data_IF_813838960734
#
_entry.id   IF_813838960734
#
_cell.length_a   1.000
_cell.length_b   1.000
_cell.length_c   1.000
_cell.angle_alpha   90.00
_cell.angle_beta   90.00
_cell.angle_gamma   90.00
#
_symmetry.space_group_name_H-M   'P 1'
#
loop_
_entity.id
_entity.type
_entity.pdbx_description
1 polymer ?
#
# COMPACT_ATOMS: atom_id res chain seq x y z
N UNK A 1 -10.87 28.50 -85.45
CA UNK A 1 -10.34 29.00 -84.24
C UNK A 1 -11.31 29.57 -83.48
N UNK A 2 -11.99 28.52 -82.67
CA UNK A 2 -12.19 27.79 -81.37
C UNK A 2 -11.18 28.27 -80.31
N UNK A 3 -12.20 28.53 -78.70
CA UNK A 3 -12.90 27.62 -78.24
C UNK A 3 -13.60 28.59 -77.36
N UNK A 4 -14.65 28.40 -77.20
CA UNK A 4 -15.79 28.06 -75.78
C UNK A 4 -15.56 27.47 -75.43
N UNK A 5 -15.59 27.63 -73.80
CA UNK A 5 -15.58 26.53 -72.48
C UNK A 5 -14.84 27.05 -71.32
N UNK A 6 -15.47 27.69 -70.05
CA UNK A 6 -14.68 27.24 -68.96
C UNK A 6 -16.05 28.02 -67.84
N UNK A 7 -17.35 28.05 -67.81
CA UNK A 7 -18.14 27.80 -67.02
C UNK A 7 -17.83 26.75 -66.79
N UNK A 8 -17.89 25.67 -65.30
CA UNK A 8 -18.08 24.50 -64.44
C UNK A 8 -16.38 24.43 -64.20
N UNK A 9 -16.37 24.61 -63.26
CA UNK A 9 -15.18 23.98 -62.38
C UNK A 9 -14.80 24.62 -60.96
N UNK A 10 -15.75 25.31 -60.46
CA UNK A 10 -15.23 25.79 -59.04
C UNK A 10 -16.27 25.60 -57.82
N UNK A 11 -16.65 24.05 -57.89
CA UNK A 11 -18.28 23.41 -56.80
C UNK A 11 -17.53 22.11 -56.26
N UNK A 12 -16.21 21.78 -56.60
CA UNK A 12 -16.11 20.49 -55.76
C UNK A 12 -15.02 20.34 -55.42
N UNK A 13 -14.33 20.69 -54.13
CA UNK A 13 -13.04 19.46 -53.63
C UNK A 13 -13.51 20.20 -52.14
N UNK A 14 -14.55 20.37 -51.44
CA UNK A 14 -14.42 20.93 -49.96
C UNK A 14 -15.16 19.88 -49.24
N UNK A 15 -14.98 17.92 -49.51
CA UNK A 15 -15.53 16.88 -49.15
C UNK A 15 -14.59 16.13 -48.95
N UNK A 16 -13.50 16.30 -48.29
CA UNK A 16 -11.97 15.21 -48.76
C UNK A 16 -11.04 15.32 -47.13
N UNK A 17 -11.70 15.78 -46.29
CA UNK A 17 -10.45 16.10 -45.08
C UNK A 17 -11.10 15.89 -43.40
N UNK A 18 -12.69 15.02 -43.49
CA UNK A 18 -12.74 14.22 -42.38
C UNK A 18 -11.90 13.06 -42.41
N UNK A 19 -10.06 13.08 -42.13
CA UNK A 19 -9.39 11.86 -41.49
C UNK A 19 -10.18 11.73 -40.28
N UNK A 20 -10.97 10.80 -40.00
CA UNK A 20 -11.55 10.07 -38.88
C UNK A 20 -10.11 9.70 -38.03
N UNK A 21 -9.67 10.53 -37.10
CA UNK A 21 -8.87 10.14 -35.99
C UNK A 21 -9.66 9.06 -35.18
N UNK A 22 -9.16 7.82 -35.99
CA UNK A 22 -9.58 6.44 -35.51
C UNK A 22 -9.27 6.24 -33.69
N UNK A 23 -9.86 5.97 -32.93
CA UNK A 23 -9.05 6.41 -31.86
C UNK A 23 -8.20 5.24 -31.63
N UNK A 24 -7.01 5.55 -31.34
CA UNK A 24 -5.77 4.52 -31.40
C UNK A 24 -5.93 3.83 -29.72
N UNK A 25 -6.33 2.37 -30.50
CA UNK A 25 -6.42 1.72 -29.35
C UNK A 25 -5.78 1.35 -28.80
N UNK A 26 -5.76 2.33 -27.56
CA UNK A 26 -5.31 2.21 -26.02
C UNK A 26 -4.46 0.68 -26.16
N UNK A 27 -3.73 0.56 -25.71
CA UNK A 27 -2.80 -0.96 -25.96
C UNK A 27 -3.47 -1.11 -24.23
N UNK A 28 -4.33 -2.31 -23.94
CA UNK A 28 -4.62 -2.79 -22.66
C UNK A 28 -3.20 -3.10 -21.71
N UNK A 29 -3.01 -2.10 -21.22
CA UNK A 29 -1.89 -2.41 -20.24
C UNK A 29 -2.05 -3.36 -19.05
N UNK A 30 -1.11 -4.86 -19.08
CA UNK A 30 -1.82 -5.69 -17.72
C UNK A 30 -1.15 -5.49 -17.02
N UNK A 31 -1.43 -5.10 -15.57
CA UNK A 31 -1.24 -5.09 -14.53
C UNK A 31 -0.88 -6.17 -13.59
N UNK A 32 0.12 -6.74 -13.10
CA UNK A 32 0.20 -7.80 -12.19
C UNK A 32 0.51 -7.34 -10.59
N UNK A 33 -0.45 -7.41 -9.79
CA UNK A 33 0.14 -7.19 -8.45
C UNK A 33 -0.22 -8.55 -7.47
N UNK A 34 1.10 -8.38 -6.80
CA UNK A 34 0.77 -9.87 -5.59
C UNK A 34 0.50 -9.24 -4.21
N UNK A 35 -0.49 -9.94 -3.81
CA UNK A 35 -0.77 -9.35 -2.04
C UNK A 35 0.59 -10.11 -1.19
N UNK A 36 0.92 -9.57 -0.04
CA UNK A 36 1.80 -10.50 0.73
C UNK A 36 0.88 -11.05 1.87
N UNK A 37 -0.70 -11.27 1.78
CA UNK A 37 -1.48 -12.05 2.61
C UNK A 37 -2.25 -12.85 1.93
N UNK A 38 -2.82 -13.36 1.60
CA UNK A 38 -3.73 -14.84 1.46
C UNK A 38 -4.95 -14.12 0.97
N UNK A 39 -5.41 -14.43 -0.11
CA UNK A 39 -6.47 -13.33 -0.42
C UNK A 39 -8.15 -14.06 0.30
N UNK A 40 -7.78 -15.53 0.91
CA UNK A 40 -8.95 -15.74 1.27
C UNK A 40 -8.66 -15.12 3.01
N UNK A 41 -7.91 -14.14 3.81
CA UNK A 41 -7.38 -13.49 4.77
C UNK A 41 -8.79 -12.52 4.85
N UNK A 42 -9.71 -12.32 5.71
CA UNK A 42 -10.60 -11.22 5.73
C UNK A 42 -9.24 -10.37 6.22
N UNK A 43 -10.14 -8.73 6.07
CA UNK A 43 -9.58 -7.61 5.69
C UNK A 43 -8.55 -7.47 4.60
N UNK A 44 -7.05 -8.09 5.16
CA UNK A 44 -6.09 -7.30 4.39
C UNK A 44 -6.03 -8.60 2.74
N UNK A 45 -6.34 -9.52 3.14
CA UNK A 45 -6.43 -10.38 1.52
C UNK A 45 -7.69 -9.66 0.79
N UNK A 46 -8.96 -10.07 1.37
CA UNK A 46 -10.28 -9.10 0.69
C UNK A 46 -9.76 -7.90 0.10
N UNK A 47 -9.07 -7.48 1.09
CA UNK A 47 -8.97 -5.48 0.43
C UNK A 47 -8.11 -5.24 -0.59
N UNK A 48 -7.29 -6.59 -0.89
CA UNK A 48 -6.44 -6.50 -2.09
C UNK A 48 -7.22 -6.87 -3.28
N UNK A 49 -8.56 -8.13 -3.49
CA UNK A 49 -8.75 -7.93 -4.24
C UNK A 49 -9.97 -7.18 -4.56
N UNK A 50 -10.60 -6.53 -3.54
CA UNK A 50 -11.53 -5.36 -3.79
C UNK A 50 -10.62 -4.17 -4.17
N UNK A 51 -9.10 -3.46 -4.41
CA UNK A 51 -8.43 -3.31 -4.74
C UNK A 51 -8.28 -3.47 -5.96
N UNK A 52 -7.95 -4.06 -6.31
CA UNK A 52 -7.78 -5.13 -8.14
C UNK A 52 -9.19 -4.70 -8.86
N UNK A 53 -10.42 -5.25 -8.10
CA UNK A 53 -11.51 -4.85 -8.55
C UNK A 53 -11.98 -3.06 -9.01
N UNK A 54 -11.64 -2.83 -7.98
CA UNK A 54 -11.87 -1.29 -8.28
C UNK A 54 -11.25 -0.62 -9.27
N UNK A 55 -9.98 -1.07 -9.53
CA UNK A 55 -9.03 -0.38 -10.37
C UNK A 55 -9.51 -0.77 -11.82
N UNK A 56 -9.72 -1.77 -11.67
CA UNK A 56 -10.53 -2.29 -13.42
C UNK A 56 -11.71 -1.57 -13.56
N UNK A 57 -12.54 -1.50 -12.44
CA UNK A 57 -13.46 -0.84 -13.10
C UNK A 57 -13.75 0.69 -13.56
N UNK A 58 -12.45 1.57 -12.41
CA UNK A 58 -12.03 2.64 -12.90
C UNK A 58 -11.42 2.78 -14.39
N UNK A 59 -10.54 2.13 -14.23
CA UNK A 59 -9.74 1.91 -15.70
C UNK A 59 -10.67 2.35 -17.08
N UNK A 60 -11.75 1.66 -16.83
CA UNK A 60 -12.94 2.13 -18.31
C UNK A 60 -12.41 1.31 -19.54
N UNK A 61 -11.59 0.09 -19.05
CA UNK A 61 -10.41 -0.89 -20.23
C UNK A 61 -9.15 -0.51 -20.84
N UNK A 62 -8.66 0.62 -19.96
CA UNK A 62 -7.48 1.40 -19.89
C UNK A 62 -6.24 -0.10 -19.53
N UNK A 63 -6.77 -0.50 -18.39
CA UNK A 63 -5.59 -1.15 -17.69
C UNK A 63 -6.02 -2.55 -17.20
N UNK A 64 -5.76 -3.29 -17.38
CA UNK A 64 -6.60 -4.79 -16.63
C UNK A 64 -5.47 -5.81 -15.15
N UNK A 65 -5.98 -5.40 -14.52
CA UNK A 65 -5.28 -5.72 -12.99
C UNK A 65 -5.51 -7.38 -12.99
N UNK A 66 -4.61 -7.99 -12.29
CA UNK A 66 -4.64 -9.05 -12.00
C UNK A 66 -4.30 -9.09 -10.00
N UNK A 67 -4.85 -9.64 -9.83
CA UNK A 67 -4.28 -9.75 -7.71
C UNK A 67 -4.30 -11.46 -7.92
N UNK A 68 -2.94 -11.57 -7.36
CA UNK A 68 -2.16 -12.58 -6.94
C UNK A 68 -2.33 -13.21 -5.52
N UNK A 69 -2.62 -13.94 -4.97
CA UNK A 69 -2.73 -13.91 -3.23
C UNK A 69 -0.69 -14.34 -2.84
N UNK A 70 -0.94 -14.20 -1.63
CA UNK A 70 0.85 -14.80 -0.96
C UNK A 70 1.34 -16.20 -1.58
N UNK A 71 2.68 -15.55 -2.10
CA UNK A 71 3.72 -16.63 -2.23
C UNK A 71 3.23 -17.38 -3.54
N UNK A 72 2.55 -16.96 -4.79
CA UNK A 72 2.46 -17.18 -6.11
C UNK A 72 3.31 -17.11 -6.51
N UNK A 73 3.87 -15.52 -6.86
CA UNK A 73 5.01 -15.22 -7.84
C UNK A 73 6.81 -15.32 -6.71
N UNK A 74 6.29 -14.26 -6.06
CA UNK A 74 7.33 -14.07 -4.98
C UNK A 74 7.25 -14.31 -3.25
N UNK A 75 8.30 -15.03 -2.26
CA UNK A 75 7.83 -14.83 -1.25
C UNK A 75 7.52 -13.39 -0.72
N UNK A 76 6.29 -13.60 0.34
CA UNK A 76 5.60 -12.28 0.51
C UNK A 76 6.52 -11.21 1.21
N UNK A 77 8.29 -11.27 1.90
CA UNK A 77 8.79 -10.68 2.00
C UNK A 77 9.85 -9.69 1.62
N UNK A 78 9.65 -10.59 -0.32
CA UNK A 78 10.57 -10.22 -1.03
C UNK A 78 9.91 -9.41 -1.97
N UNK A 79 8.66 -8.91 -1.74
CA UNK A 79 7.59 -8.12 -2.88
C UNK A 79 8.15 -7.15 -3.18
N UNK A 80 9.14 -6.52 -2.45
CA UNK A 80 9.41 -4.83 -2.79
C UNK A 80 11.20 -5.33 -3.27
N UNK A 81 11.51 -6.05 -3.41
CA UNK A 81 12.51 -6.30 -4.27
C UNK A 81 12.04 -7.24 -5.48
N UNK A 82 10.91 -7.39 -5.78
CA UNK A 82 10.85 -7.96 -7.00
C UNK A 82 9.92 -7.13 -7.35
N UNK A 83 9.65 -5.99 -7.38
CA UNK A 83 9.39 -4.83 -7.93
C UNK A 83 10.08 -3.69 -8.12
N UNK A 84 10.97 -3.59 -7.34
CA UNK A 84 12.47 -3.03 -7.33
C UNK A 84 12.77 -3.30 -8.59
N UNK A 85 13.40 -4.89 -9.05
CA UNK A 85 13.60 -5.33 -9.97
C UNK A 85 13.25 -5.26 -11.01
N UNK A 86 11.77 -4.98 -11.43
CA UNK A 86 10.28 -5.07 -12.60
C UNK A 86 10.60 -6.16 -12.60
N UNK A 87 10.60 -7.56 -11.82
CA UNK A 87 10.11 -9.02 -11.68
C UNK A 87 8.08 -8.78 -11.48
N UNK A 88 8.15 -8.08 -10.58
CA UNK A 88 6.72 -7.81 -10.82
C UNK A 88 6.08 -6.18 -10.65
N UNK A 89 4.73 -5.98 -12.13
CA UNK A 89 4.42 -4.42 -11.63
C UNK A 89 4.53 -3.58 -10.38
N UNK A 90 3.40 -4.56 -9.65
CA UNK A 90 3.27 -4.01 -7.95
C UNK A 90 2.98 -5.19 -7.17
N UNK A 91 3.14 -4.61 -6.08
CA UNK A 91 2.94 -5.19 -4.96
C UNK A 91 2.44 -5.11 -3.53
N UNK A 92 1.10 -5.27 -3.06
CA UNK A 92 -0.02 -5.67 -1.97
C UNK A 92 0.86 -5.49 -0.98
N UNK A 93 1.38 -4.48 0.03
CA UNK A 93 2.32 -4.96 0.97
C UNK A 93 2.52 -3.97 2.36
N UNK A 94 2.36 -4.51 3.45
CA UNK A 94 3.04 -3.40 4.59
C UNK A 94 4.53 -2.85 4.53
N UNK A 95 4.57 -1.43 4.73
CA UNK A 95 5.91 -0.79 4.69
C UNK A 95 6.83 -1.74 6.09
N UNK A 96 6.51 -2.40 7.32
CA UNK A 96 7.18 -2.91 7.90
C UNK A 96 8.06 -3.89 7.57
N UNK A 97 7.87 -4.46 6.52
CA UNK A 97 8.19 -5.54 6.46
C UNK A 97 10.00 -4.87 5.29
N UNK A 98 10.01 -3.86 4.91
CA UNK A 98 11.60 -3.59 4.83
C UNK A 98 12.00 -2.19 5.85
N UNK A 99 11.22 -2.65 7.00
CA UNK A 99 11.76 -1.48 7.71
C UNK A 99 13.00 -1.70 8.52
N UNK A 100 13.22 -3.26 8.37
CA UNK A 100 14.51 -3.55 8.67
C UNK A 100 16.11 -3.30 7.91
N UNK A 101 15.91 -2.53 6.61
CA UNK A 101 16.71 -2.30 5.29
C UNK A 101 16.41 -0.40 5.46
N UNK A 102 14.95 0.45 5.71
CA UNK A 102 14.42 1.42 5.90
C UNK A 102 13.99 1.51 7.11
N UNK A 103 14.97 2.24 8.26
CA UNK A 103 14.16 2.36 9.86
C UNK A 103 13.10 3.16 9.53
N UNK A 104 13.22 4.33 8.59
CA UNK A 104 11.99 5.86 8.50
C UNK A 104 10.74 5.17 8.24
N UNK A 105 10.43 4.10 7.94
CA UNK A 105 9.17 3.25 7.18
C UNK A 105 8.31 2.82 8.18
N UNK A 106 9.16 2.79 9.39
CA UNK A 106 8.47 2.40 10.16
C UNK A 106 7.26 3.08 10.72
N UNK A 107 7.56 4.26 10.51
CA UNK A 107 6.43 5.57 10.86
C UNK A 107 5.08 5.62 9.88
N UNK A 108 5.43 4.98 9.02
CA UNK A 108 4.22 4.34 8.01
C UNK A 108 3.64 3.54 8.32
N UNK A 109 4.10 1.78 8.84
CA UNK A 109 3.75 1.06 9.66
C UNK A 109 2.84 1.32 10.79
N UNK A 110 2.89 2.43 11.43
CA UNK A 110 2.25 2.80 12.86
C UNK A 110 3.42 2.60 13.82
N UNK A 111 3.31 4.01 14.49
CA UNK A 111 4.16 4.12 15.89
C UNK A 111 3.26 3.52 16.96
N UNK A 112 4.00 2.83 17.77
CA UNK A 112 3.35 2.89 19.37
C UNK A 112 2.88 3.89 19.76
N UNK A 113 1.36 3.98 20.36
CA UNK A 113 0.79 5.40 20.81
C UNK A 113 0.66 6.61 19.95
N UNK A 114 1.11 6.57 18.72
CA UNK A 114 0.69 7.45 18.26
C UNK A 114 -0.47 8.24 17.53
N UNK A 115 -0.56 8.91 16.20
CA UNK A 115 -2.49 9.18 16.55
C UNK A 115 -3.25 8.19 16.19
N UNK A 116 -4.41 8.74 16.19
CA UNK A 116 -5.73 7.85 16.14
C UNK A 116 -6.03 7.99 14.46
N UNK A 117 -6.70 6.93 13.89
CA UNK A 117 -6.99 6.56 12.28
C UNK A 117 -7.38 7.66 11.42
N UNK A 118 -8.22 9.09 12.05
CA UNK A 118 -8.51 10.12 11.00
C UNK A 118 -7.52 10.84 11.03
N UNK A 119 -6.75 11.56 12.74
CA UNK A 119 -5.54 12.17 12.58
C UNK A 119 -4.50 12.16 11.85
N UNK A 120 -4.15 10.31 11.72
CA UNK A 120 -2.96 9.83 11.06
C UNK A 120 -3.25 9.35 9.55
N UNK A 121 -4.60 9.21 9.00
CA UNK A 121 -4.23 9.79 7.80
C UNK A 121 -4.61 11.04 7.18
N UNK A 122 -5.46 12.47 7.88
CA UNK A 122 -5.14 13.74 7.70
C UNK A 122 -3.43 13.64 7.67
N UNK A 123 -2.67 13.62 8.49
CA UNK A 123 -1.30 13.32 8.32
C UNK A 123 -0.77 12.92 7.37
N UNK A 124 -0.87 11.75 6.52
CA UNK A 124 -0.63 11.09 5.56
C UNK A 124 -0.97 11.83 4.03
N UNK A 125 -2.11 12.59 3.78
CA UNK A 125 -2.90 13.27 2.58
C UNK A 125 -2.69 14.46 2.94
N UNK A 126 -2.83 15.50 4.37
CA UNK A 126 -2.61 16.33 3.76
C UNK A 126 -1.56 17.09 4.54
N UNK A 127 -0.61 16.18 5.24
CA UNK A 127 0.08 16.59 6.32
C UNK A 127 1.81 16.53 5.72
N UNK A 128 1.88 16.00 4.95
CA UNK A 128 3.06 15.56 4.22
C UNK A 128 3.51 14.20 4.68
N UNK A 129 2.93 12.89 5.01
CA UNK A 129 3.30 11.75 4.88
C UNK A 129 3.78 11.41 3.79
N UNK A 130 2.58 11.10 2.61
CA UNK A 130 2.48 10.70 1.77
C UNK A 130 4.06 10.59 0.91
N UNK A 131 4.15 12.28 0.90
CA UNK A 131 5.05 12.69 0.12
C UNK A 131 6.88 12.31 0.67
N UNK A 132 6.76 12.07 1.82
CA UNK A 132 8.00 11.98 2.74
C UNK A 132 8.17 10.18 2.60
N UNK A 133 7.07 9.21 2.85
CA UNK A 133 7.12 8.14 1.93
C UNK A 133 7.77 7.77 0.77
N UNK A 134 7.18 8.35 -0.02
CA UNK A 134 7.24 8.44 -2.03
C UNK A 134 9.09 8.85 -1.70
N UNK A 135 9.52 9.68 -0.72
CA UNK A 135 10.60 10.42 -1.51
C UNK A 135 11.51 9.17 -0.85
N UNK A 136 11.39 8.14 0.38
CA UNK A 136 12.42 7.43 0.56
C UNK A 136 12.04 6.17 -0.54
N UNK A 137 10.80 5.61 -0.96
CA UNK A 137 11.04 4.63 -1.64
C UNK A 137 11.29 4.75 -3.40
N UNK A 138 11.08 6.51 -4.08
CA UNK A 138 11.94 7.35 -5.23
C UNK A 138 13.35 6.89 -5.07
N UNK A 139 14.20 7.03 -4.10
CA UNK A 139 15.74 6.40 -3.77
C UNK A 139 16.11 5.39 -4.31
N UNK A 140 14.87 4.65 -4.78
CA UNK A 140 14.89 2.65 -4.72
C UNK A 140 14.72 2.40 -5.90
N UNK A 141 13.82 3.52 -6.58
CA UNK A 141 13.30 3.45 -7.90
C UNK A 141 11.65 3.08 -7.72
N UNK A 142 11.48 2.85 -6.35
CA UNK A 142 9.97 2.30 -6.17
C UNK A 142 8.74 3.64 -5.82
N UNK A 143 7.76 3.44 -6.79
CA UNK A 143 6.76 4.41 -6.43
C UNK A 143 5.38 3.35 -5.14
N UNK A 144 5.05 4.72 -4.22
CA UNK A 144 4.06 3.56 -3.03
C UNK A 144 2.76 4.64 -3.23
N UNK A 145 2.03 3.72 -2.70
CA UNK A 145 0.40 4.21 -2.69
C UNK A 145 -0.08 3.68 -1.95
N UNK A 146 -0.20 4.70 -0.78
CA UNK A 146 -1.11 4.37 -0.01
C UNK A 146 -2.89 3.76 -0.43
N UNK A 147 -3.18 2.66 0.58
CA UNK A 147 -3.84 1.80 -0.41
C UNK A 147 -5.02 1.14 0.71
N UNK A 148 -4.80 0.94 1.88
CA UNK A 148 -5.58 0.53 2.86
C UNK A 148 -4.93 1.02 4.23
N UNK A 149 -5.77 1.43 5.51
CA UNK A 149 -5.50 1.59 6.97
C UNK A 149 -6.20 0.35 7.86
N UNK A 150 -5.72 0.00 8.43
CA UNK A 150 -5.88 -1.31 9.39
C UNK A 150 -5.90 -0.07 10.80
N UNK A 151 -7.16 -0.05 11.16
CA UNK A 151 -6.95 0.20 12.88
C UNK A 151 -6.51 -0.36 13.66
N UNK A 152 -5.88 0.14 15.18
CA UNK A 152 -5.98 -0.55 16.49
C UNK A 152 -5.73 -1.62 16.09
N UNK A 153 -4.67 -2.61 16.40
CA UNK A 153 -4.39 -3.84 16.72
C UNK A 153 -5.09 -4.27 18.08
N UNK A 154 -5.27 -5.48 18.16
CA UNK A 154 -5.49 -5.99 19.36
C UNK A 154 -3.81 -6.28 19.96
N UNK A 155 -3.53 -6.20 21.22
CA UNK A 155 -2.23 -6.10 21.97
C UNK A 155 -1.67 -7.43 21.90
N UNK A 156 -2.06 -8.47 21.20
CA UNK A 156 -1.35 -10.03 21.20
C UNK A 156 -2.76 -10.69 21.83
N UNK A 157 -2.41 -12.07 21.82
CA UNK A 157 -2.76 -13.28 22.43
C UNK A 157 -1.63 -13.83 23.60
N UNK A 158 -1.75 -13.57 24.41
CA UNK A 158 -1.47 -14.25 26.04
C UNK A 158 -1.66 -15.77 26.56
N UNK A 159 -1.31 -16.32 26.92
CA UNK A 159 -1.61 -17.92 27.88
C UNK A 159 -1.57 -17.32 29.13
N UNK A 160 -1.12 -16.32 29.96
CA UNK A 160 -0.93 -16.02 31.07
C UNK A 160 -2.06 -14.66 30.98
N UNK A 161 -1.85 -14.10 32.37
CA UNK A 161 -2.80 -12.79 32.61
C UNK A 161 -1.63 -11.66 33.18
N UNK A 162 -2.08 -10.56 32.21
CA UNK A 162 -1.03 -9.41 32.05
C UNK A 162 -1.66 -8.55 33.50
N UNK A 163 -0.95 -8.47 34.49
CA UNK A 163 -1.52 -7.41 35.67
C UNK A 163 0.15 -6.84 35.63
N UNK A 164 1.12 -6.55 35.74
CA UNK A 164 2.55 -5.84 35.89
C UNK A 164 2.87 -6.38 34.51
N UNK A 165 3.90 -5.36 34.55
CA UNK A 165 5.25 -5.18 33.92
C UNK A 165 6.49 -6.39 33.75
N UNK A 166 6.21 -6.78 35.09
CA UNK A 166 7.22 -7.99 34.81
C UNK A 166 6.48 -9.46 34.56
N UNK A 167 5.40 -9.75 34.17
CA UNK A 167 4.92 -10.45 33.60
C UNK A 167 5.45 -10.88 31.92
N UNK A 168 5.79 -9.82 31.70
CA UNK A 168 6.69 -10.36 30.13
C UNK A 168 7.78 -10.63 30.75
N UNK A 169 8.73 -10.67 32.03
CA UNK A 169 9.65 -10.86 31.96
C UNK A 169 9.95 -12.32 31.85
N UNK A 170 10.98 -13.06 30.49
CA UNK A 170 10.80 -13.86 30.06
C UNK A 170 9.66 -15.13 29.51
N UNK A 171 8.96 -13.85 29.25
CA UNK A 171 8.12 -14.03 28.09
C UNK A 171 8.32 -14.20 26.77
N UNK A 172 7.65 -15.31 26.05
CA UNK A 172 8.14 -15.51 24.23
C UNK A 172 7.47 -14.67 23.63
N UNK A 173 7.45 -13.55 22.91
CA UNK A 173 6.08 -13.08 22.33
C UNK A 173 6.72 -13.49 20.87
N UNK A 174 5.55 -14.04 19.86
CA UNK A 174 5.75 -14.13 18.53
C UNK A 174 5.21 -12.31 18.20
N UNK A 175 5.87 -11.95 17.46
CA UNK A 175 5.86 -10.74 16.25
C UNK A 175 6.00 -10.91 14.80
N UNK A 176 5.44 -9.61 14.33
CA UNK A 176 5.96 -9.75 12.53
C UNK A 176 7.48 -9.94 12.54
N UNK A 177 7.87 -8.72 13.29
CA UNK A 177 9.52 -8.83 12.94
C UNK A 177 9.50 -9.94 13.58
N UNK A 178 10.40 -11.27 12.53
CA UNK A 178 11.06 -11.93 13.31
C UNK A 178 12.49 -11.88 13.71
N UNK A 179 12.75 -10.68 14.52
CA UNK A 179 13.89 -10.62 15.77
C UNK A 179 13.70 -11.46 16.54
N UNK A 180 14.80 -11.78 16.49
CA UNK A 180 14.71 -12.90 18.21
C UNK A 180 15.76 -11.95 19.17
N UNK A 181 15.39 -11.14 19.09
CA UNK A 181 15.96 -10.09 20.03
C UNK A 181 15.23 -10.07 21.40
N UNK A 182 15.08 -9.84 22.79
CA UNK A 182 14.90 -9.81 23.83
C UNK A 182 13.42 -9.07 23.98
N UNK A 183 11.71 -9.66 23.93
CA UNK A 183 10.81 -9.01 23.69
C UNK A 183 10.99 -7.75 24.57
N UNK A 184 11.59 -7.95 25.85
CA UNK A 184 11.33 -7.14 27.01
C UNK A 184 11.88 -5.00 26.65
N UNK A 185 12.71 -5.21 25.46
CA UNK A 185 13.54 -3.53 25.44
C UNK A 185 12.37 -2.86 25.49
N UNK A 186 11.38 -2.65 23.95
CA UNK A 186 10.41 -1.87 23.63
C UNK A 186 9.23 -1.95 24.43
N UNK A 187 9.15 -3.34 25.23
CA UNK A 187 7.73 -3.47 25.89
C UNK A 187 8.17 -2.68 27.58
N UNK A 188 8.84 -2.82 27.89
CA UNK A 188 9.55 -2.59 28.88
C UNK A 188 9.25 -1.14 29.22
N UNK A 189 10.25 -0.82 27.65
CA UNK A 189 10.26 1.12 27.70
C UNK A 189 9.14 1.64 27.89
N UNK A 190 8.21 0.85 26.84
CA UNK A 190 7.01 1.51 26.77
C UNK A 190 6.22 1.38 27.68
N UNK A 191 6.08 0.26 29.05
CA UNK A 191 6.13 0.25 30.05
C UNK A 191 6.45 1.17 31.42
N UNK A 192 7.35 1.51 30.83
CA UNK A 192 8.37 2.75 31.87
C UNK A 192 8.11 4.24 31.73
N UNK A 193 6.91 4.31 30.26
CA UNK A 193 6.73 5.53 30.02
C UNK A 193 5.65 5.50 30.36
N UNK A 194 4.79 4.45 31.07
CA UNK A 194 3.42 4.43 31.18
C UNK A 194 3.53 3.93 32.79
N UNK A 195 4.29 4.05 33.16
CA UNK A 195 4.29 3.36 34.99
C UNK A 195 3.70 4.52 35.86
N UNK A 196 2.63 3.79 36.55
CA UNK A 196 1.78 4.22 37.33
C UNK A 196 0.79 5.13 36.50
N UNK A 197 0.18 4.44 35.95
CA UNK A 197 -1.30 4.25 34.93
C UNK A 197 -1.84 2.71 35.28
N UNK A 198 -3.57 3.24 35.24
CA UNK A 198 -4.30 1.82 34.84
C UNK A 198 -4.06 0.51 33.91
N UNK A 199 -4.45 -0.81 34.32
CA UNK A 199 -3.47 -1.35 32.96
C UNK A 199 -4.55 -1.29 32.06
N UNK A 200 -6.24 -0.74 32.76
CA UNK A 200 -7.29 -0.75 31.46
C UNK A 200 -7.04 0.66 30.73
N UNK A 201 -5.38 1.55 31.09
CA UNK A 201 -5.46 2.22 29.93
C UNK A 201 -4.54 2.24 28.82
N UNK A 202 -3.58 1.27 29.21
CA UNK A 202 -2.35 0.61 28.73
C UNK A 202 -3.38 -0.03 26.95
N UNK A 203 -4.89 -0.38 26.90
CA UNK A 203 -5.28 -1.16 26.06
C UNK A 203 -5.81 -0.39 25.50
N UNK A 204 -6.20 1.07 25.92
CA UNK A 204 -6.88 2.21 25.20
C UNK A 204 -6.17 2.91 24.26
N UNK A 205 -4.80 3.21 24.63
CA UNK A 205 -3.76 4.12 23.95
C UNK A 205 -2.36 3.04 22.87
N UNK A 206 -2.38 2.01 23.04
CA UNK A 206 -1.91 1.07 22.23
C UNK A 206 -2.66 1.32 20.68
N UNK A 207 -3.74 1.84 20.90
CA UNK A 207 -4.27 2.33 19.52
C UNK A 207 -3.42 3.03 18.72
N UNK A 208 -2.83 2.02 17.43
CA UNK A 208 -1.96 2.72 16.30
C UNK A 208 -2.94 2.40 15.27
N UNK A 209 -2.87 2.98 14.16
CA UNK A 209 -3.19 3.07 12.87
C UNK A 209 -1.91 2.41 12.04
N UNK A 210 -1.85 1.44 10.79
CA UNK A 210 -1.43 0.71 10.08
C UNK A 210 -1.11 1.22 8.64
N UNK A 211 -0.80 1.81 8.05
CA UNK A 211 -0.90 1.70 6.53
C UNK A 211 -0.34 0.37 5.78
N UNK A 212 -1.21 0.12 5.04
CA UNK A 212 -1.17 -1.32 4.25
C UNK A 212 -0.61 0.16 2.41
N UNK A 213 0.35 -0.59 1.63
CA UNK A 213 0.55 -0.10 0.33
C UNK A 213 0.69 -0.61 -0.88
N UNK A 214 0.22 -0.67 -1.86
CA UNK A 214 0.71 -1.02 -3.01
C UNK A 214 1.91 -0.13 -3.20
N UNK A 215 3.16 -1.02 -3.43
CA UNK A 215 4.43 -0.43 -3.93
C UNK A 215 4.63 -0.95 -5.65
#
# INVERSE_FOLDING_TARGET
MTSVNRTIALAGALLGCLAASAPAEADTVKLEIQSAWPLSMPASGTNAEFLGEQLNAASGGAFKVKVYSAGKLVPPLQIFDAVQQGTLDAGYTSPLYVAGRFPAVQLFGGVPFGPDAITYTSWMYDGGGREIWSEIYAKQGVVTIPCGLMDSEAGGWYNFKIESVDDFKGAVLQRSDRRRDNPTRWILQAARLNSGRPSSDIWLRTRTPIFVSVV
#
